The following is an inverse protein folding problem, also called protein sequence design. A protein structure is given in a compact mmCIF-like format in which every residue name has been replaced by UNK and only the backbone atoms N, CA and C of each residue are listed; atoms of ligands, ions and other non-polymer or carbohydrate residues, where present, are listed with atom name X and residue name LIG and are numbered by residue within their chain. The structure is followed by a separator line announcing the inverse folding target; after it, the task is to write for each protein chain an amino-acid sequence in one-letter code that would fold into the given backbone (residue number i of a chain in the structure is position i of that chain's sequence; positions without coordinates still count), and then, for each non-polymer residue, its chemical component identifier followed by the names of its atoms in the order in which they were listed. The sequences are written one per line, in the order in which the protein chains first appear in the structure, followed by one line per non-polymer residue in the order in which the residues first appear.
data_IF_493786617208
#
_entry.id   IF_493786617208
#
_cell.length_a   1.000
_cell.length_b   1.000
_cell.length_c   1.000
_cell.angle_alpha   90.00
_cell.angle_beta   90.00
_cell.angle_gamma   90.00
#
_symmetry.space_group_name_H-M   'P 1'
#
loop_
_entity.id
_entity.type
_entity.pdbx_description
1 polymer ?
#
# COMPACT_ATOMS: atom_id res chain seq x y z
N UNK A 1 11.33 -23.15 -22.82
CA UNK A 1 10.30 -22.83 -22.28
C UNK A 1 9.87 -23.12 -21.20
N UNK A 2 9.82 -22.21 -20.12
CA UNK A 2 10.16 -22.17 -18.51
C UNK A 2 9.85 -20.72 -17.84
N UNK A 3 10.10 -19.63 -18.91
CA UNK A 3 10.20 -18.60 -18.13
C UNK A 3 8.76 -17.72 -17.68
N UNK A 4 7.64 -18.53 -18.20
CA UNK A 4 5.89 -18.17 -17.97
C UNK A 4 5.45 -18.73 -16.47
N UNK A 5 6.07 -19.86 -16.05
CA UNK A 5 5.58 -20.36 -14.83
C UNK A 5 6.14 -19.41 -13.75
N UNK A 6 7.90 -19.47 -13.72
CA UNK A 6 8.33 -18.92 -12.47
C UNK A 6 8.24 -17.43 -12.64
N UNK A 7 7.75 -16.80 -13.61
CA UNK A 7 7.56 -15.31 -13.89
C UNK A 7 5.64 -15.42 -13.37
N UNK A 8 4.98 -16.39 -13.12
CA UNK A 8 3.71 -15.94 -12.80
C UNK A 8 3.43 -16.22 -11.23
N UNK A 9 4.60 -17.26 -10.52
CA UNK A 9 4.87 -17.83 -9.61
C UNK A 9 5.26 -16.22 -8.94
N UNK A 10 5.99 -16.03 -9.26
CA UNK A 10 7.34 -14.01 -8.64
C UNK A 10 5.65 -13.32 -8.36
N UNK A 11 5.26 -13.17 -9.41
CA UNK A 11 4.08 -12.24 -9.85
C UNK A 11 2.76 -12.48 -8.26
N UNK A 12 2.42 -13.82 -8.59
CA UNK A 12 1.47 -14.60 -7.30
C UNK A 12 2.04 -13.54 -5.79
N UNK A 13 3.32 -14.26 -5.61
CA UNK A 13 3.79 -13.83 -4.01
C UNK A 13 4.11 -12.47 -4.06
N UNK A 14 4.15 -11.27 -5.28
CA UNK A 14 4.57 -9.90 -4.97
C UNK A 14 3.06 -9.53 -4.64
N UNK A 15 1.95 -10.04 -5.18
CA UNK A 15 0.87 -9.29 -4.79
C UNK A 15 0.04 -10.04 -3.41
N UNK A 16 0.67 -10.67 -2.62
CA UNK A 16 0.62 -11.15 -1.66
C UNK A 16 1.43 -10.45 -0.41
N UNK A 17 2.51 -10.56 -0.92
CA UNK A 17 3.69 -9.63 0.24
C UNK A 17 2.80 -8.36 0.64
N UNK A 18 2.41 -7.34 -0.56
CA UNK A 18 2.51 -6.16 -1.00
C UNK A 18 1.00 -6.01 0.01
N UNK A 19 0.08 -6.77 0.03
CA UNK A 19 -1.13 -6.81 0.82
C UNK A 19 -0.82 -7.10 1.94
N UNK A 20 0.24 -7.71 2.47
CA UNK A 20 0.41 -8.47 4.02
C UNK A 20 1.30 -7.39 4.22
N UNK A 21 1.95 -6.53 3.64
CA UNK A 21 2.38 -5.41 4.17
C UNK A 21 1.94 -3.89 4.69
N UNK A 22 0.91 -3.84 3.19
CA UNK A 22 -0.02 -2.87 3.84
C UNK A 22 -0.94 -3.04 4.87
N UNK A 23 -0.84 -4.56 5.31
CA UNK A 23 -1.95 -4.65 6.42
C UNK A 23 -1.04 -4.25 8.03
N UNK A 24 -0.41 -4.70 7.91
CA UNK A 24 1.29 -5.06 8.53
C UNK A 24 0.95 -2.97 8.73
N UNK A 25 1.27 -2.02 8.18
CA UNK A 25 2.05 -1.00 7.71
C UNK A 25 0.71 0.10 8.86
N UNK A 26 -0.49 -0.54 7.96
CA UNK A 26 -1.59 0.28 8.55
C UNK A 26 -1.79 -0.07 10.14
N UNK A 27 -1.80 -1.49 10.79
CA UNK A 27 -2.27 -1.98 12.01
C UNK A 27 -1.11 -1.14 13.03
N UNK A 28 0.32 -0.99 12.07
CA UNK A 28 1.18 -0.66 13.54
C UNK A 28 0.95 1.12 13.31
N UNK A 29 0.46 1.45 12.45
CA UNK A 29 0.46 3.13 12.19
C UNK A 29 -0.89 3.38 13.46
N UNK A 30 -2.00 2.46 12.89
CA UNK A 30 -3.00 3.07 13.84
C UNK A 30 -2.79 2.49 15.73
N UNK A 31 -1.96 1.55 16.07
CA UNK A 31 -1.28 1.15 17.28
C UNK A 31 -0.55 2.52 17.92
N UNK A 32 0.05 2.97 16.38
CA UNK A 32 1.05 4.28 16.91
C UNK A 32 -0.34 5.71 17.16
N UNK A 33 -1.09 6.11 16.55
CA UNK A 33 -2.38 6.89 16.43
C UNK A 33 -2.90 6.52 18.11
N UNK A 34 -3.80 5.57 18.62
CA UNK A 34 -3.85 4.94 19.96
C UNK A 34 -3.04 5.56 20.40
N UNK A 35 -1.65 5.05 20.79
CA UNK A 35 -0.93 5.79 21.84
C UNK A 35 -0.87 7.23 21.94
N UNK A 36 -0.73 7.69 20.29
CA UNK A 36 -0.54 9.23 20.59
C UNK A 36 -1.84 9.43 21.30
N UNK A 37 -2.87 9.36 20.87
CA UNK A 37 -4.29 9.59 21.63
C UNK A 37 -4.04 9.50 23.01
N UNK A 38 -4.22 8.74 23.67
CA UNK A 38 -3.88 8.19 24.76
C UNK A 38 -2.58 9.14 25.49
N UNK A 39 -1.57 9.25 24.60
CA UNK A 39 -0.26 10.36 25.78
C UNK A 39 -0.61 11.66 25.72
N UNK A 40 -1.66 11.82 24.43
CA UNK A 40 -2.33 13.45 24.84
C UNK A 40 -3.52 13.83 25.55
N UNK A 41 -4.14 12.50 25.60
CA UNK A 41 -5.14 12.61 26.76
C UNK A 41 -4.92 13.03 28.61
N UNK A 42 -3.32 11.85 28.35
CA UNK A 42 -2.52 12.02 29.98
C UNK A 42 -2.40 13.14 30.02
N UNK A 43 -1.55 13.81 29.13
CA UNK A 43 -0.85 14.99 29.34
C UNK A 43 -1.82 16.29 28.87
N UNK A 44 -2.53 16.46 28.33
CA UNK A 44 -3.08 17.59 28.09
C UNK A 44 -4.61 17.66 27.67
N UNK A 45 -5.41 17.34 28.65
CA UNK A 45 -6.32 17.18 28.29
C UNK A 45 -8.00 18.43 27.98
N UNK A 46 -6.92 19.46 28.24
CA UNK A 46 -7.64 20.75 27.55
C UNK A 46 -6.74 21.31 26.62
N UNK A 47 -5.43 20.84 25.80
CA UNK A 47 -4.37 21.45 24.88
C UNK A 47 -5.43 20.81 23.42
N UNK A 48 -4.86 21.98 22.49
CA UNK A 48 -5.06 22.09 21.31
C UNK A 48 -4.64 20.49 20.73
N UNK A 49 -5.95 19.80 20.18
CA UNK A 49 -5.86 18.53 19.46
C UNK A 49 -4.87 18.14 18.46
N UNK A 50 -3.91 18.01 18.28
CA UNK A 50 -2.56 18.16 17.62
C UNK A 50 -2.50 16.50 16.86
N UNK A 51 -3.07 15.38 17.97
CA UNK A 51 -3.44 14.01 17.13
C UNK A 51 -4.16 13.70 15.80
N UNK A 52 -5.29 14.61 15.91
CA UNK A 52 -6.50 14.80 14.40
C UNK A 52 -5.41 14.76 12.85
N UNK A 53 -3.92 15.41 13.32
CA UNK A 53 -3.10 15.24 11.72
C UNK A 53 -2.59 14.86 11.59
N UNK A 54 -1.66 14.01 12.12
CA UNK A 54 -0.94 12.72 11.47
C UNK A 54 -1.87 11.73 11.59
N UNK A 55 -3.58 11.71 12.02
CA UNK A 55 -4.29 10.55 12.21
C UNK A 55 -4.80 10.68 10.52
N UNK A 56 -5.34 12.09 10.12
CA UNK A 56 -6.18 12.40 9.00
C UNK A 56 -5.30 12.33 7.60
N UNK A 57 -3.34 12.83 8.05
CA UNK A 57 -2.49 12.84 6.51
C UNK A 57 -2.47 11.55 6.85
N UNK A 58 -2.19 10.10 7.55
CA UNK A 58 -1.66 8.83 7.10
C UNK A 58 -3.32 8.10 6.54
N UNK A 59 -4.52 8.63 7.32
CA UNK A 59 -5.82 7.75 6.67
C UNK A 59 -6.10 8.07 5.30
N UNK A 60 -5.68 9.25 4.37
CA UNK A 60 -5.79 9.60 3.26
C UNK A 60 -4.32 8.59 2.47
N UNK A 61 -3.44 8.59 3.25
CA UNK A 61 -2.39 7.64 2.52
C UNK A 61 -2.78 6.59 2.16
N UNK A 62 -3.29 5.99 3.57
CA UNK A 62 -3.89 4.35 3.55
C UNK A 62 -4.54 3.99 2.62
N UNK A 63 -5.84 5.15 2.30
CA UNK A 63 -6.93 5.04 1.44
C UNK A 63 -6.68 5.02 -0.11
N UNK A 64 -5.51 5.60 -0.30
CA UNK A 64 -4.82 5.85 -1.58
C UNK A 64 -3.67 4.75 -1.98
N UNK A 65 -3.54 3.95 -1.00
CA UNK A 65 -2.30 2.76 -0.87
C UNK A 65 -3.21 1.70 -0.98
N UNK A 66 -4.06 1.94 -0.39
CA UNK A 66 -5.51 0.61 -0.19
C UNK A 66 -5.81 0.18 -1.20
N UNK A 67 -6.45 1.60 -2.39
CA UNK A 67 -7.04 1.65 -3.54
C UNK A 67 -6.14 1.42 -4.70
N UNK A 68 -4.80 1.58 -4.50
CA UNK A 68 -3.95 1.03 -5.05
C UNK A 68 -3.49 -0.84 -5.30
N UNK A 69 -4.43 -1.30 -4.33
CA UNK A 69 -3.89 -2.87 -3.48
C UNK A 69 -5.12 -3.22 -4.06
N UNK A 70 -5.97 -2.90 -3.78
CA UNK A 70 -7.44 -3.75 -3.89
C UNK A 70 -8.04 -3.23 -4.73
N UNK A 71 -7.79 -1.86 -5.09
CA UNK A 71 -8.67 -1.06 -6.16
C UNK A 71 -8.80 -1.62 -7.53
N UNK A 72 -9.78 -1.44 -8.83
CA UNK A 72 -9.65 -1.52 -10.07
C UNK A 72 -8.92 -0.47 -10.76
N UNK A 73 -8.15 0.32 -10.00
CA UNK A 73 -7.81 1.43 -10.67
C UNK A 73 -6.70 1.61 -11.50
N UNK A 74 -6.27 2.60 -12.23
CA UNK A 74 -5.66 2.66 -13.26
C UNK A 74 -3.95 2.31 -13.45
N UNK A 75 -3.39 2.11 -12.11
CA UNK A 75 -2.45 2.11 -11.13
C UNK A 75 -1.84 0.17 -11.27
N UNK A 76 -3.35 -0.03 -11.41
CA UNK A 76 -3.19 -1.52 -11.84
C UNK A 76 -2.41 -2.46 -12.63
N UNK A 77 -1.06 -2.46 -12.33
CA UNK A 77 0.26 -3.16 -13.80
C UNK A 77 -0.85 -3.91 -14.63
N UNK A 78 -1.48 -3.13 -15.53
CA UNK A 78 -2.51 -4.06 -16.15
C UNK A 78 -1.46 -4.77 -17.54
N UNK A 79 -2.16 -6.33 -17.23
CA UNK A 79 -1.03 -7.32 -18.07
C UNK A 79 -1.17 -6.79 -19.28
N UNK A 80 -2.14 -6.00 -19.70
CA UNK A 80 -1.92 -5.36 -21.20
C UNK A 80 -0.89 -4.75 -21.78
N UNK A 81 -0.91 -4.07 -20.29
CA UNK A 81 0.33 -2.99 -20.89
C UNK A 81 2.00 -3.30 -20.42
N UNK A 82 1.97 -4.51 -19.81
CA UNK A 82 3.29 -5.58 -19.35
C UNK A 82 3.53 -5.80 -20.70
N UNK A 83 2.58 -6.97 -21.08
CA UNK A 83 2.95 -7.84 -22.55
C UNK A 83 3.45 -6.34 -23.45
N UNK A 84 2.50 -5.46 -23.65
CA UNK A 84 2.97 -4.38 -24.96
C UNK A 84 4.50 -3.93 -24.52
N UNK A 85 4.51 -3.67 -23.62
CA UNK A 85 6.22 -3.28 -23.18
C UNK A 85 7.25 -4.35 -23.74
N UNK A 86 6.66 -5.93 -22.96
CA UNK A 86 7.79 -6.67 -23.17
C UNK A 86 7.71 -7.49 -24.82
N UNK A 87 6.26 -6.97 -25.44
CA UNK A 87 6.77 -6.65 -27.43
C UNK A 87 7.44 -6.14 -27.48
N UNK A 88 7.01 -4.98 -27.30
CA UNK A 88 8.50 -4.04 -27.58
C UNK A 88 9.34 -3.68 -27.32
N UNK A 89 10.21 -4.91 -26.22
CA UNK A 89 10.97 -4.97 -25.64
C UNK A 89 11.88 -6.61 -26.84
N UNK A 90 11.26 -7.12 -26.93
CA UNK A 90 11.47 -8.33 -27.78
C UNK A 90 11.60 -8.28 -29.14
N UNK A 91 10.95 -6.62 -29.67
CA UNK A 91 10.93 -6.41 -31.30
C UNK A 91 12.16 -5.51 -31.11
N UNK A 92 12.53 -5.06 -30.54
CA UNK A 92 13.86 -4.41 -30.42
C UNK A 92 15.15 -5.11 -30.11
N UNK A 93 15.62 -6.55 -29.93
CA UNK A 93 16.37 -7.38 -30.35
C UNK A 93 16.61 -8.28 -31.30
#
# INVERSE_FOLDING_TARGET
MNIDEHDLERRARAIVIARNVYKGVVSLWAIAAVGMLLIWWLTTPSGYFWVIWPVLGMSIAAVIWGLAIYGRTPFRVRQEQVEREMTRLQARR
#
